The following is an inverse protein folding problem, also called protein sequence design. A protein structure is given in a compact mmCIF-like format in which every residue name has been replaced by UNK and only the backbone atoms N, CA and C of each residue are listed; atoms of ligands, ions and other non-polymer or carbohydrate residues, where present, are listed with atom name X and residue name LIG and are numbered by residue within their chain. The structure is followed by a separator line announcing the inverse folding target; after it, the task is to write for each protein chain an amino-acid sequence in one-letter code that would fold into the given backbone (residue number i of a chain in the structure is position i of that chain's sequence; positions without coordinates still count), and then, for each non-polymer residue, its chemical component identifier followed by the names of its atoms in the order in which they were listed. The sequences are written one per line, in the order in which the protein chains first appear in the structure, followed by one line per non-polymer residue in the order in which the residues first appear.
data_IF_862354962632
#
_entry.id   IF_862354962632
#
_cell.length_a   1.000
_cell.length_b   1.000
_cell.length_c   1.000
_cell.angle_alpha   90.00
_cell.angle_beta   90.00
_cell.angle_gamma   90.00
#
_symmetry.space_group_name_H-M   'P 1'
#
loop_
_entity.id
_entity.type
_entity.pdbx_description
1 polymer ?
#
# COMPACT_ATOMS: atom_id res chain seq x y z
N UNK A 1 -25.42 6.56 -53.31
CA UNK A 1 -25.46 6.60 -51.72
C UNK A 1 -25.32 5.23 -51.82
N UNK A 2 -23.81 4.76 -51.25
CA UNK A 2 -23.72 3.48 -50.03
C UNK A 2 -23.94 3.63 -48.91
N UNK A 3 -25.04 2.29 -48.78
CA UNK A 3 -25.36 1.95 -47.68
C UNK A 3 -23.77 1.73 -46.91
N UNK A 4 -23.91 2.40 -45.44
CA UNK A 4 -22.90 2.18 -44.49
C UNK A 4 -22.99 0.61 -44.16
N UNK A 5 -21.65 -0.20 -44.21
CA UNK A 5 -21.78 -0.98 -43.83
C UNK A 5 -21.74 -1.98 -42.68
N UNK A 6 -22.78 -2.54 -42.11
CA UNK A 6 -23.87 -2.82 -41.33
C UNK A 6 -22.59 -3.99 -40.28
N UNK A 7 -21.20 -4.15 -40.83
CA UNK A 7 -20.54 -5.14 -40.25
C UNK A 7 -19.96 -4.28 -39.13
N UNK A 8 -19.49 -3.02 -39.47
CA UNK A 8 -18.19 -2.08 -38.59
C UNK A 8 -19.34 -1.44 -37.06
N UNK A 9 -20.42 -1.54 -37.11
CA UNK A 9 -21.30 -1.15 -36.24
C UNK A 9 -21.42 -1.84 -35.23
N UNK A 10 -21.72 -3.79 -35.53
CA UNK A 10 -21.79 -4.55 -34.67
C UNK A 10 -20.35 -5.01 -33.66
N UNK A 11 -19.51 -4.89 -34.74
CA UNK A 11 -17.99 -4.88 -33.81
C UNK A 11 -17.53 -4.06 -33.04
N UNK A 12 -17.93 -2.84 -33.04
CA UNK A 12 -17.86 -1.26 -31.89
C UNK A 12 -18.61 -1.81 -31.22
N UNK A 13 -20.01 -1.94 -31.41
CA UNK A 13 -21.12 -2.58 -30.17
C UNK A 13 -20.22 -3.68 -29.51
N UNK A 14 -19.75 -4.98 -29.59
CA UNK A 14 -19.15 -5.70 -29.18
C UNK A 14 -17.68 -5.54 -28.14
N UNK A 15 -17.40 -4.23 -28.93
CA UNK A 15 -15.84 -4.17 -28.21
C UNK A 15 -16.18 -3.16 -27.09
N UNK A 16 -16.90 -1.76 -27.28
CA UNK A 16 -17.88 -1.22 -26.26
C UNK A 16 -18.50 -1.94 -25.14
N UNK A 17 -19.49 -2.97 -25.06
CA UNK A 17 -19.43 -3.93 -24.09
C UNK A 17 -18.63 -4.81 -23.14
N UNK A 18 -17.36 -5.16 -23.58
CA UNK A 18 -16.36 -5.83 -23.71
C UNK A 18 -15.46 -4.44 -22.75
N UNK A 19 -15.38 -3.58 -23.17
CA UNK A 19 -14.76 -2.22 -22.44
C UNK A 19 -15.69 -1.91 -20.90
N UNK A 20 -16.73 -1.97 -20.99
CA UNK A 20 -17.66 -1.64 -19.80
C UNK A 20 -17.60 -2.50 -19.00
N UNK A 21 -17.83 -3.89 -19.42
CA UNK A 21 -17.98 -4.91 -18.62
C UNK A 21 -16.29 -5.36 -17.98
N UNK A 22 -15.54 -4.75 -18.64
CA UNK A 22 -13.78 -5.00 -17.95
C UNK A 22 -13.44 -3.89 -16.76
N UNK A 23 -14.57 -2.55 -17.18
CA UNK A 23 -14.28 -1.47 -16.29
C UNK A 23 -15.20 -1.78 -14.79
N UNK A 24 -16.22 -2.01 -15.18
CA UNK A 24 -17.34 -2.62 -13.73
C UNK A 24 -16.88 -4.11 -13.07
N UNK A 25 -16.05 -4.57 -13.79
CA UNK A 25 -15.45 -5.89 -12.84
C UNK A 25 -14.12 -5.08 -11.64
N UNK A 26 -13.18 -4.52 -12.84
CA UNK A 26 -12.08 -3.73 -12.05
C UNK A 26 -12.73 -3.02 -11.30
N UNK A 27 -13.62 -2.47 -11.02
CA UNK A 27 -13.90 -1.26 -10.51
C UNK A 27 -14.94 -2.48 -9.05
N UNK A 28 -15.50 -3.41 -9.42
CA UNK A 28 -16.13 -4.02 -8.11
C UNK A 28 -14.69 -5.16 -7.44
N UNK A 29 -13.70 -5.40 -8.05
CA UNK A 29 -12.92 -5.70 -7.73
C UNK A 29 -11.96 -4.76 -6.86
N UNK A 30 -11.72 -3.61 -6.89
CA UNK A 30 -11.44 -2.45 -5.90
C UNK A 30 -12.10 -2.24 -5.04
N UNK A 31 -13.44 -2.28 -5.08
CA UNK A 31 -14.14 -1.95 -3.96
C UNK A 31 -13.99 -2.76 -2.89
N UNK A 32 -14.05 -4.52 -3.56
CA UNK A 32 -13.98 -5.23 -2.61
C UNK A 32 -12.50 -4.90 -2.04
N UNK A 33 -11.69 -4.86 -2.38
CA UNK A 33 -10.47 -4.51 -2.09
C UNK A 33 -9.90 -3.71 -0.92
N UNK A 34 -11.02 -2.39 -1.26
CA UNK A 34 -11.36 -1.21 0.31
C UNK A 34 -11.57 -1.68 1.07
N UNK A 35 -12.96 -2.75 0.96
CA UNK A 35 -13.78 -3.44 2.11
C UNK A 35 -12.55 -3.89 3.01
N UNK A 36 -11.94 -5.27 2.39
CA UNK A 36 -11.15 -6.06 3.09
C UNK A 36 -10.19 -5.02 3.63
N UNK A 37 -9.03 -4.12 2.70
CA UNK A 37 -8.25 -3.85 3.92
C UNK A 37 -8.24 -2.45 5.04
N UNK A 38 -9.87 -2.17 4.63
CA UNK A 38 -10.70 -1.63 6.09
C UNK A 38 -10.80 -2.03 6.84
N UNK A 39 -11.07 -3.35 6.85
CA UNK A 39 -11.31 -4.59 8.50
C UNK A 39 -9.36 -4.85 9.07
N UNK A 40 -9.89 -4.08 10.55
CA UNK A 40 -8.84 -3.85 11.43
C UNK A 40 -8.70 -5.03 11.99
N UNK A 41 -8.11 -5.65 12.76
CA UNK A 41 -7.58 -6.56 13.98
C UNK A 41 -6.33 -5.47 14.72
N UNK A 42 -7.09 -5.74 16.36
CA UNK A 42 -5.99 -5.29 17.33
C UNK A 42 -4.61 -6.09 17.61
N UNK A 43 -3.50 -5.69 17.18
CA UNK A 43 -2.41 -6.36 17.08
C UNK A 43 -1.60 -6.08 18.63
N UNK A 44 -1.25 -6.56 19.10
CA UNK A 44 -0.64 -6.84 20.70
C UNK A 44 0.16 -5.65 20.54
N UNK A 45 1.14 -5.41 19.61
CA UNK A 45 2.20 -4.80 19.69
C UNK A 45 2.24 -3.09 18.97
N UNK A 46 0.97 -2.95 18.98
CA UNK A 46 0.09 -1.76 18.39
C UNK A 46 0.23 -0.47 19.27
N UNK A 47 0.16 -1.00 20.43
CA UNK A 47 -0.11 -0.11 21.21
C UNK A 47 1.87 0.66 21.91
N UNK A 48 2.89 -0.15 21.87
CA UNK A 48 4.10 -0.37 21.95
C UNK A 48 4.38 1.22 21.12
N UNK A 49 3.94 0.41 19.64
CA UNK A 49 4.15 1.30 18.63
C UNK A 49 3.76 2.87 18.86
N UNK A 50 2.49 2.91 19.64
CA UNK A 50 1.74 4.39 19.30
C UNK A 50 2.15 4.83 20.59
N UNK A 51 2.65 3.93 21.74
CA UNK A 51 3.36 4.92 22.49
C UNK A 51 4.83 5.67 22.38
N UNK A 52 5.42 4.99 21.76
CA UNK A 52 6.96 5.07 21.30
C UNK A 52 6.24 6.12 20.32
N UNK A 53 5.61 6.40 19.67
CA UNK A 53 5.73 7.48 18.79
C UNK A 53 4.95 8.91 19.07
N UNK A 54 4.40 8.79 20.22
CA UNK A 54 3.95 9.58 20.90
C UNK A 54 5.07 10.32 21.93
N UNK A 55 5.51 9.40 22.35
CA UNK A 55 6.94 10.14 23.19
C UNK A 55 7.95 10.35 22.44
N UNK A 56 7.86 9.86 21.16
CA UNK A 56 9.21 10.74 20.24
C UNK A 56 8.71 12.33 20.34
N UNK A 57 6.83 12.57 19.74
CA UNK A 57 6.47 13.28 19.26
C UNK A 57 6.63 14.41 20.83
N UNK A 58 6.50 14.07 21.55
CA UNK A 58 6.08 14.87 22.80
C UNK A 58 7.78 15.01 23.86
N UNK A 59 8.65 14.22 23.74
CA UNK A 59 9.96 14.78 23.84
C UNK A 59 10.93 15.56 22.47
N UNK A 60 10.34 15.39 21.43
CA UNK A 60 11.01 15.89 20.20
C UNK A 60 12.52 15.18 20.49
N UNK A 61 12.77 13.91 20.75
CA UNK A 61 13.78 13.60 20.40
C UNK A 61 13.58 11.47 20.01
N UNK A 62 14.22 10.86 19.57
CA UNK A 62 13.72 9.36 19.27
C UNK A 62 14.54 8.34 20.48
N UNK A 63 13.40 7.84 20.93
CA UNK A 63 13.78 7.16 21.95
C UNK A 63 15.08 6.16 21.82
N UNK A 64 16.39 6.59 22.89
CA UNK A 64 17.52 6.01 22.61
C UNK A 64 17.49 4.96 23.52
N UNK A 65 16.56 4.77 24.29
CA UNK A 65 16.90 3.33 25.77
C UNK A 65 15.00 3.19 25.75
N UNK A 66 15.29 1.77 25.70
CA UNK A 66 13.89 1.09 26.10
C UNK A 66 13.23 1.37 27.79
N UNK A 67 11.90 2.65 27.96
CA UNK A 67 11.94 2.67 29.27
C UNK A 67 10.69 1.94 29.57
N UNK A 68 9.90 0.75 28.69
CA UNK A 68 9.03 -0.15 29.00
C UNK A 68 9.61 -1.37 29.08
N UNK A 69 10.99 -2.00 29.08
CA UNK A 69 11.44 -3.10 28.89
C UNK A 69 11.81 -3.33 29.98
N UNK A 70 11.45 -4.46 31.10
CA UNK A 70 12.41 -4.32 32.05
C UNK A 70 13.56 -5.53 32.25
N UNK A 71 13.54 -6.20 31.16
CA UNK A 71 15.32 -6.59 30.46
C UNK A 71 16.18 -6.03 30.20
N UNK A 72 16.10 -4.76 29.64
CA UNK A 72 16.97 -3.83 28.83
C UNK A 72 17.04 -2.70 29.52
N UNK A 73 16.92 -2.59 31.06
CA UNK A 73 16.96 -1.28 31.94
C UNK A 73 18.70 -0.66 31.51
N UNK A 74 18.44 0.48 31.33
CA UNK A 74 19.80 1.41 30.70
C UNK A 74 20.56 0.80 29.36
N UNK A 75 19.98 0.00 28.83
CA UNK A 75 20.92 -0.25 27.49
C UNK A 75 20.53 0.24 26.48
N UNK A 76 21.41 1.02 25.29
CA UNK A 76 21.07 1.16 24.40
C UNK A 76 19.76 0.52 23.41
N UNK A 77 18.70 1.09 23.01
CA UNK A 77 17.96 0.31 21.69
C UNK A 77 17.95 1.42 20.96
N UNK A 78 18.31 0.98 19.20
CA UNK A 78 18.35 1.48 18.17
C UNK A 78 16.66 1.21 17.85
N UNK A 79 15.62 2.23 17.92
CA UNK A 79 14.64 2.03 17.29
C UNK A 79 14.47 1.99 15.77
N UNK A 80 14.14 1.38 15.18
CA UNK A 80 14.59 1.37 13.64
C UNK A 80 13.03 1.85 13.04
N UNK A 81 12.19 1.75 13.69
CA UNK A 81 10.19 2.04 13.35
C UNK A 81 9.92 3.07 14.24
N UNK A 82 11.01 4.22 14.32
CA UNK A 82 10.38 5.38 14.99
C UNK A 82 9.62 6.09 13.94
N UNK A 83 10.01 6.03 12.71
CA UNK A 83 9.81 7.30 12.07
C UNK A 83 7.66 6.86 11.35
N UNK A 84 7.67 5.21 11.30
CA UNK A 84 6.50 4.63 11.12
C UNK A 84 5.84 5.23 12.64
N UNK A 85 6.14 4.97 13.65
CA UNK A 85 5.62 5.07 14.98
C UNK A 85 5.19 6.97 15.05
N UNK A 86 5.37 7.68 14.76
CA UNK A 86 5.76 9.10 14.49
C UNK A 86 4.15 9.28 13.52
N UNK A 87 3.85 8.70 12.56
CA UNK A 87 3.13 8.75 11.83
C UNK A 87 2.09 8.72 12.41
N UNK A 88 2.17 6.87 13.24
CA UNK A 88 1.06 6.42 13.96
C UNK A 88 0.62 7.17 15.09
N UNK A 89 1.21 8.02 15.49
CA UNK A 89 0.84 9.10 16.46
C UNK A 89 0.37 10.01 15.78
N UNK A 90 0.80 10.84 14.79
CA UNK A 90 -0.30 12.00 14.00
C UNK A 90 -1.25 11.53 13.85
N UNK A 91 -1.36 10.24 13.34
CA UNK A 91 -3.18 9.70 12.69
C UNK A 91 -3.75 9.77 14.26
N UNK A 92 -3.12 9.10 15.19
CA UNK A 92 -4.08 8.88 16.22
C UNK A 92 -4.52 9.97 16.61
N UNK A 93 -3.34 11.27 16.61
CA UNK A 93 -3.69 12.49 17.41
C UNK A 93 -4.89 13.42 16.50
N UNK A 94 -5.08 12.87 15.56
CA UNK A 94 -5.55 13.55 14.41
C UNK A 94 -7.25 13.27 14.63
N UNK A 95 -7.15 11.89 14.60
CA UNK A 95 -8.82 10.93 14.28
C UNK A 95 -8.57 9.65 15.00
N UNK A 96 -7.83 9.89 16.64
CA UNK A 96 -8.17 8.35 17.01
C UNK A 96 -7.69 7.06 16.48
N UNK A 97 -8.27 6.41 17.12
CA UNK A 97 -8.53 4.31 16.07
C UNK A 97 -8.74 4.49 14.59
N UNK A 98 -9.89 5.90 14.27
CA UNK A 98 -10.24 5.89 12.85
C UNK A 98 -9.38 6.28 11.88
N UNK A 99 -8.00 7.49 12.41
CA UNK A 99 -6.81 8.03 11.89
C UNK A 99 -5.64 6.58 11.82
N UNK A 100 -5.56 5.81 12.54
CA UNK A 100 -4.76 4.53 12.43
C UNK A 100 -5.39 3.51 11.09
N UNK A 101 -6.46 3.38 11.12
CA UNK A 101 -7.22 2.57 10.05
C UNK A 101 -7.29 3.13 8.67
N UNK A 102 -7.08 5.10 8.92
CA UNK A 102 -6.87 5.56 7.36
C UNK A 102 -5.88 5.39 6.55
N UNK A 103 -4.46 5.71 7.91
CA UNK A 103 -2.96 5.32 7.35
C UNK A 103 -2.61 4.20 7.08
N UNK A 104 -3.57 3.13 7.76
CA UNK A 104 -3.34 1.88 7.22
C UNK A 104 -3.89 1.14 5.87
N UNK A 105 -4.62 1.71 5.72
CA UNK A 105 -5.50 1.81 4.76
C UNK A 105 -5.01 2.40 3.51
N UNK A 106 -4.61 3.50 3.60
CA UNK A 106 -4.10 3.85 2.55
C UNK A 106 -2.66 3.57 2.04
N UNK A 107 -1.88 3.41 2.71
CA UNK A 107 -0.36 2.73 2.67
C UNK A 107 -0.95 1.54 2.03
N UNK A 108 -1.37 0.50 1.95
CA UNK A 108 -1.63 -0.45 1.28
C UNK A 108 -3.00 -0.49 -0.29
N UNK A 109 -3.47 0.37 -0.04
CA UNK A 109 -4.46 0.77 -1.20
C UNK A 109 -2.82 1.42 -2.37
N UNK A 110 -2.18 2.41 -2.06
CA UNK A 110 -1.33 3.24 -2.79
C UNK A 110 -0.09 2.24 -3.26
N UNK A 111 0.17 0.82 -2.26
CA UNK A 111 0.87 0.03 -2.78
C UNK A 111 0.68 -0.56 -3.69
N UNK A 112 -0.84 -1.65 -3.41
CA UNK A 112 -1.48 -1.93 -4.71
C UNK A 112 -1.72 -1.43 -5.89
N UNK A 113 -2.41 -0.12 -5.73
CA UNK A 113 -2.33 1.05 -7.13
C UNK A 113 -1.15 0.77 -7.58
N UNK A 114 -0.43 1.20 -7.44
CA UNK A 114 1.46 1.43 -7.80
C UNK A 114 1.51 -0.09 -8.52
N UNK A 115 1.36 -1.10 -7.87
CA UNK A 115 1.38 -2.59 -8.77
C UNK A 115 0.15 -3.24 -9.84
N UNK A 116 -0.59 -2.42 -10.11
CA UNK A 116 -1.90 -2.73 -10.25
C UNK A 116 -1.43 -1.48 -12.30
N UNK A 117 -1.52 -0.60 -11.41
CA UNK A 117 -0.87 0.60 -12.59
C UNK A 117 0.14 -0.06 -12.91
N UNK A 118 1.57 -0.45 -12.73
CA UNK A 118 2.78 -1.04 -12.99
C UNK A 118 2.13 -2.48 -14.29
N UNK A 119 1.77 -3.08 -13.77
CA UNK A 119 1.72 -4.16 -14.43
C UNK A 119 -0.16 -4.42 -15.49
N UNK A 120 -0.51 -3.61 -15.54
CA UNK A 120 -1.43 -3.06 -16.01
C UNK A 120 -1.03 -2.64 -17.67
N UNK A 121 0.23 -1.69 -17.15
CA UNK A 121 0.89 -1.00 -18.32
C UNK A 121 1.87 -1.91 -18.88
N UNK A 122 2.68 -2.56 -18.37
CA UNK A 122 3.98 -2.81 -18.99
C UNK A 122 3.64 -4.41 -19.03
N UNK A 123 3.00 -4.96 -18.40
CA UNK A 123 3.04 -6.90 -18.29
C UNK A 123 1.88 -7.63 -18.51
N UNK A 124 0.61 -7.21 -18.36
CA UNK A 124 -0.30 -7.91 -18.03
C UNK A 124 -1.42 -7.48 -18.40
N UNK A 125 -2.66 -7.59 -19.23
CA UNK A 125 -3.89 -6.87 -19.46
C UNK A 125 -4.80 -6.78 -18.46
N UNK A 126 -5.72 -5.68 -17.99
CA UNK A 126 -5.81 -5.15 -16.92
C UNK A 126 -6.70 -6.31 -15.87
N UNK A 127 -7.59 -6.89 -16.56
CA UNK A 127 -8.03 -8.24 -15.88
C UNK A 127 -7.32 -8.99 -14.92
N UNK A 128 -6.09 -9.64 -15.98
CA UNK A 128 -5.30 -10.51 -15.21
C UNK A 128 -4.25 -9.56 -14.09
N UNK A 129 -3.92 -8.50 -14.57
CA UNK A 129 -3.20 -7.73 -13.50
C UNK A 129 -4.44 -7.91 -12.18
N UNK A 130 -5.60 -7.41 -12.10
CA UNK A 130 -6.62 -7.27 -10.83
C UNK A 130 -6.75 -8.51 -10.43
N UNK A 131 -6.64 -9.77 -10.82
CA UNK A 131 -6.73 -11.68 -10.85
C UNK A 131 -5.39 -11.58 -9.68
N UNK A 132 -4.51 -11.69 -10.50
CA UNK A 132 -3.09 -11.38 -9.79
C UNK A 132 -2.87 -10.91 -8.30
N UNK A 133 -3.69 -9.53 -8.38
CA UNK A 133 -3.40 -9.03 -7.23
C UNK A 133 -4.45 -9.39 -6.05
N UNK A 134 -5.49 -9.45 -6.69
CA UNK A 134 -6.82 -10.25 -5.19
C UNK A 134 -6.23 -11.65 -4.92
N UNK A 135 -4.96 -12.43 -6.02
CA UNK A 135 -5.09 -13.51 -5.44
C UNK A 135 -3.76 -13.24 -4.47
N UNK A 136 -2.70 -12.64 -4.80
CA UNK A 136 -1.84 -12.00 -3.96
C UNK A 136 -1.95 -11.32 -2.35
N UNK A 137 -3.27 -10.87 -2.16
CA UNK A 137 -4.08 -10.35 -1.16
C UNK A 137 -4.26 -11.51 -0.46
N UNK A 138 -4.45 -12.72 -0.84
CA UNK A 138 -4.86 -13.68 0.35
C UNK A 138 -3.44 -14.22 1.41
N UNK A 139 -2.66 -13.99 0.69
CA UNK A 139 -1.10 -14.29 1.38
C UNK A 139 -1.07 -13.11 2.06
N UNK A 140 -1.04 -11.97 2.13
CA UNK A 140 -0.71 -10.66 2.59
C UNK A 140 -1.94 -10.18 3.38
N UNK A 141 -3.34 -10.65 4.01
CA UNK A 141 -4.59 -10.91 4.46
C UNK A 141 -3.66 -10.42 5.81
N UNK A 142 -3.00 -11.33 6.93
CA UNK A 142 -2.50 -11.24 8.06
C UNK A 142 -2.16 -10.36 8.73
N UNK A 143 -1.22 -9.45 7.28
CA UNK A 143 -0.23 -8.20 7.11
C UNK A 143 -1.14 -7.34 7.59
N UNK A 144 -2.25 -7.31 6.01
CA UNK A 144 -3.33 -6.04 5.70
C UNK A 144 -4.43 -5.99 7.19
N UNK A 145 -4.82 -6.62 8.17
CA UNK A 145 -5.58 -6.55 9.20
C UNK A 145 -4.31 -6.12 10.01
N UNK A 146 -3.73 -5.44 10.32
CA UNK A 146 -2.78 -4.99 12.22
C UNK A 146 -2.51 -3.69 11.14
N UNK A 147 -2.38 -2.67 11.83
CA UNK A 147 -2.07 -1.33 12.35
C UNK A 147 -0.35 -1.88 12.53
N UNK A 148 0.59 -2.04 11.71
CA UNK A 148 2.23 -2.51 11.89
C UNK A 148 3.44 -1.56 10.94
N UNK A 149 4.15 -1.13 11.13
CA UNK A 149 5.31 -0.71 10.27
C UNK A 149 5.44 -1.43 8.97
N UNK A 150 4.64 -2.69 8.44
CA UNK A 150 5.13 -3.52 7.89
C UNK A 150 4.71 -3.23 6.60
N UNK A 151 3.43 -1.93 6.93
CA UNK A 151 2.78 -1.31 5.41
C UNK A 151 3.75 -0.72 4.94
N UNK A 152 4.85 -0.17 5.16
CA UNK A 152 5.74 0.94 4.77
C UNK A 152 6.42 0.31 4.34
N UNK A 153 6.87 -0.67 4.87
CA UNK A 153 7.92 -1.84 3.86
C UNK A 153 7.42 -2.21 2.87
N UNK A 154 6.55 -2.93 2.71
CA UNK A 154 5.52 -3.10 1.63
C UNK A 154 5.42 -1.87 0.66
N UNK A 155 5.64 -0.41 0.74
CA UNK A 155 4.74 0.26 -0.07
C UNK A 155 6.80 1.10 -0.57
N UNK A 156 7.89 1.10 0.55
CA UNK A 156 8.92 1.66 0.01
C UNK A 156 9.68 0.40 -0.58
N UNK A 157 9.36 -1.27 -0.35
CA UNK A 157 10.33 -2.27 -1.47
C UNK A 157 9.57 -1.86 -2.59
N UNK A 158 8.04 -1.71 -3.06
CA UNK A 158 7.45 -1.73 -4.17
C UNK A 158 8.19 -0.35 -5.14
N UNK A 159 8.33 0.61 -4.14
CA UNK A 159 9.39 1.47 -4.87
C UNK A 159 10.57 1.61 -5.15
N UNK A 160 11.29 1.08 -4.64
CA UNK A 160 12.63 0.51 -5.04
C UNK A 160 12.73 -0.44 -6.14
N UNK A 161 12.19 -1.86 -6.08
CA UNK A 161 12.00 -2.21 -7.37
C UNK A 161 11.21 -1.46 -8.64
N UNK A 162 10.58 -0.29 -8.45
CA UNK A 162 10.46 0.29 -9.62
C UNK A 162 11.38 1.19 -10.06
N UNK A 163 12.14 1.53 -9.05
CA UNK A 163 13.63 2.25 -9.37
C UNK A 163 14.35 1.29 -10.16
N UNK A 164 14.74 0.28 -9.57
CA UNK A 164 15.57 -0.69 -10.22
C UNK A 164 15.02 -1.26 -11.53
N UNK A 165 13.77 -1.33 -11.76
CA UNK A 165 13.35 -1.22 -13.45
C UNK A 165 13.58 -0.58 -14.24
N UNK A 166 13.49 0.63 -13.42
CA UNK A 166 13.58 2.19 -14.35
C UNK A 166 15.05 2.33 -14.77
N UNK A 167 16.12 1.63 -13.70
CA UNK A 167 17.12 1.59 -14.17
C UNK A 167 17.83 0.60 -15.06
N UNK A 168 17.78 -0.40 -14.92
CA UNK A 168 17.35 -1.37 -16.10
C UNK A 168 17.03 -1.23 -17.27
N UNK A 169 16.05 -0.88 -17.34
CA UNK A 169 15.59 0.14 -18.90
C UNK A 169 16.13 1.52 -19.37
N UNK A 170 17.47 1.49 -18.48
CA UNK A 170 18.58 2.53 -19.18
C UNK A 170 18.95 3.81 -18.80
N UNK A 171 17.19 4.15 -17.69
CA UNK A 171 17.25 5.16 -17.10
C UNK A 171 18.16 5.47 -15.58
N UNK A 172 18.87 5.06 -15.67
CA UNK A 172 20.14 5.41 -13.87
C UNK A 172 19.34 6.79 -13.09
N UNK A 173 18.84 7.83 -13.57
CA UNK A 173 18.73 8.77 -13.26
C UNK A 173 18.02 8.65 -11.73
N UNK A 174 17.10 7.29 -11.83
CA UNK A 174 16.32 7.07 -10.79
C UNK A 174 17.31 6.67 -9.54
N UNK A 175 18.18 5.59 -9.86
CA UNK A 175 19.09 5.52 -8.81
C UNK A 175 19.34 6.37 -7.65
N UNK A 176 19.05 7.47 -8.28
CA UNK A 176 19.50 9.17 -7.21
C UNK A 176 17.83 8.81 -6.05
N UNK A 177 16.61 8.45 -6.54
CA UNK A 177 15.44 8.44 -5.77
C UNK A 177 15.45 7.58 -4.48
N UNK A 178 16.61 6.55 -4.84
CA UNK A 178 16.57 5.05 -4.45
C UNK A 178 17.63 5.95 -2.57
N UNK A 179 17.56 4.86 -1.91
CA UNK A 179 18.49 5.05 -0.84
C UNK A 179 19.43 4.84 -1.31
N UNK A 180 20.65 5.99 -1.39
CA UNK A 180 22.61 5.68 -1.19
C UNK A 180 23.09 4.15 -0.60
#
# INVERSE_FOLDING_TARGET
MQPAHPLVSDAREADNSRIFWNVAVIFLIFCGFVVVISQTSSDPDLWGHLRFGLDTIENREVIQVDPYSYLTIGQRWINHEWLAEVTFAIAWLLYGPTGLVILKTGLWTITYAILFWYLAKYTLVPLRAGILLFLSMTVTLPFIYTVRPHGYTALLYTLILLIIVQAENGRYRWLWAGPL
#
